data_IF_162166375678
#
_entry.id   IF_162166375678
#
_cell.length_a   1.000
_cell.length_b   1.000
_cell.length_c   1.000
_cell.angle_alpha   90.00
_cell.angle_beta   90.00
_cell.angle_gamma   90.00
#
_symmetry.space_group_name_H-M   'P 1'
#
loop_
_entity.id
_entity.type
_entity.pdbx_description
1 polymer ?
#
# COMPACT_ATOMS: atom_id res chain seq x y z
N UNK A 1 16.60 -14.90 -2.98
CA UNK A 1 16.90 -13.52 -2.87
C UNK A 1 15.90 -13.10 -1.77
N UNK A 2 16.22 -11.61 -1.46
CA UNK A 2 15.23 -10.66 -0.81
C UNK A 2 14.41 -9.96 -2.04
N UNK A 3 12.99 -10.76 -1.42
CA UNK A 3 11.70 -9.78 -2.09
C UNK A 3 11.90 -8.55 -2.30
N UNK A 4 12.05 -7.65 -1.09
CA UNK A 4 12.18 -6.25 -0.54
C UNK A 4 13.61 -6.32 0.29
N UNK A 5 14.44 -4.91 -0.22
CA UNK A 5 15.37 -4.77 -0.17
C UNK A 5 15.99 -3.17 0.35
N UNK A 6 16.42 -2.72 1.50
CA UNK A 6 16.48 -1.34 1.86
C UNK A 6 18.02 -1.44 2.00
N UNK A 7 18.38 -0.32 1.86
CA UNK A 7 19.72 0.06 2.68
C UNK A 7 19.69 1.66 2.64
N UNK A 8 20.82 1.98 4.09
CA UNK A 8 20.56 3.35 4.30
C UNK A 8 18.97 4.22 4.15
N UNK A 9 18.13 3.85 4.17
CA UNK A 9 17.06 4.54 4.01
C UNK A 9 16.86 5.54 5.38
N UNK A 10 17.06 7.30 5.09
CA UNK A 10 16.46 8.18 5.73
C UNK A 10 15.32 8.76 4.68
N UNK A 11 14.63 9.40 5.82
CA UNK A 11 13.56 10.17 5.47
C UNK A 11 13.20 11.69 6.61
N UNK A 12 13.09 12.60 5.87
CA UNK A 12 12.92 13.73 6.81
C UNK A 12 11.35 14.57 6.42
N UNK A 13 11.20 14.87 7.43
CA UNK A 13 9.85 15.88 6.76
C UNK A 13 10.44 17.34 7.48
N UNK A 14 9.73 18.56 6.73
CA UNK A 14 10.11 19.72 6.74
C UNK A 14 9.13 20.15 8.26
N UNK A 15 9.54 20.32 9.03
CA UNK A 15 8.72 21.47 10.21
C UNK A 15 8.71 22.74 9.77
N UNK A 16 7.51 23.13 9.52
CA UNK A 16 6.89 24.07 9.54
C UNK A 16 6.07 25.25 10.24
N UNK A 17 6.31 26.61 10.33
CA UNK A 17 5.75 27.16 11.29
C UNK A 17 4.06 27.66 11.27
N UNK A 18 3.34 28.45 11.88
CA UNK A 18 2.28 28.70 11.50
C UNK A 18 1.59 29.29 10.51
N UNK A 19 2.74 30.02 9.84
CA UNK A 19 2.62 30.77 8.61
C UNK A 19 3.21 30.45 7.34
N UNK A 20 3.94 28.24 7.19
CA UNK A 20 3.90 27.82 6.31
C UNK A 20 5.38 27.92 6.19
N UNK A 21 6.64 28.53 6.65
CA UNK A 21 7.80 28.62 6.51
C UNK A 21 8.59 27.65 7.06
N UNK A 22 9.38 27.06 6.38
CA UNK A 22 10.10 26.09 6.72
C UNK A 22 11.17 26.49 7.79
N UNK A 23 11.04 26.26 9.08
CA UNK A 23 11.49 26.03 10.35
C UNK A 23 12.90 25.55 10.79
N UNK A 24 12.80 23.89 9.77
CA UNK A 24 13.53 22.89 10.18
C UNK A 24 13.43 21.67 9.35
N UNK A 25 14.20 20.53 9.88
CA UNK A 25 14.09 18.97 9.66
C UNK A 25 13.93 18.19 10.43
N UNK A 26 12.97 16.96 10.76
CA UNK A 26 12.95 16.23 11.30
C UNK A 26 13.07 14.84 10.57
N UNK A 27 14.15 14.23 10.99
CA UNK A 27 14.19 12.62 11.01
C UNK A 27 12.65 11.64 11.13
N UNK A 28 12.02 11.02 10.17
CA UNK A 28 11.03 9.91 10.76
C UNK A 28 11.88 8.52 10.58
N UNK A 29 12.88 8.13 9.31
CA UNK A 29 13.13 7.28 9.62
C UNK A 29 15.11 7.65 8.89
N UNK A 30 16.06 7.04 9.74
CA UNK A 30 17.06 7.36 9.65
C UNK A 30 18.03 6.53 9.48
N UNK A 31 19.24 6.04 8.75
CA UNK A 31 19.93 4.93 8.30
C UNK A 31 19.63 3.46 8.45
N UNK A 32 18.44 3.45 7.98
CA UNK A 32 17.59 2.12 8.13
C UNK A 32 17.79 0.70 7.08
N UNK A 33 18.40 -0.31 7.45
CA UNK A 33 18.85 -1.32 6.20
C UNK A 33 17.34 -2.46 6.69
N UNK A 34 16.87 -3.13 6.21
CA UNK A 34 15.75 -4.02 6.46
C UNK A 34 15.65 -5.06 4.66
N UNK A 35 15.10 -6.09 5.02
CA UNK A 35 15.15 -7.34 4.05
C UNK A 35 14.19 -8.02 4.40
N UNK A 36 13.21 -8.08 2.95
CA UNK A 36 12.29 -9.30 3.35
C UNK A 36 12.26 -10.11 2.04
N UNK A 37 11.84 -11.23 2.67
CA UNK A 37 11.91 -12.20 1.51
C UNK A 37 10.44 -13.12 1.54
N UNK A 38 10.29 -13.18 0.41
CA UNK A 38 8.51 -14.25 -0.22
C UNK A 38 8.14 -15.00 1.05
N UNK A 39 7.04 -14.76 1.26
CA UNK A 39 6.32 -15.81 2.38
C UNK A 39 6.63 -15.64 3.76
N UNK A 40 7.15 -14.59 4.16
CA UNK A 40 7.55 -13.72 5.29
C UNK A 40 6.36 -13.13 5.79
N UNK A 41 5.99 -13.05 7.13
CA UNK A 41 5.38 -12.53 7.92
C UNK A 41 5.82 -11.51 8.77
N UNK A 42 6.56 -10.43 8.49
CA UNK A 42 6.73 -9.44 9.50
C UNK A 42 6.22 -7.95 10.23
N UNK A 43 6.50 -8.30 11.55
CA UNK A 43 6.09 -7.08 12.60
C UNK A 43 6.92 -6.09 12.07
N UNK A 44 6.20 -5.13 12.76
CA UNK A 44 7.45 -3.83 12.58
C UNK A 44 6.43 -3.34 14.03
N UNK A 45 7.22 -3.06 14.83
CA UNK A 45 7.01 -2.47 16.08
C UNK A 45 8.00 -1.72 16.94
N UNK A 46 6.73 -0.66 17.48
CA UNK A 46 7.33 0.80 18.07
C UNK A 46 6.48 1.56 18.67
N UNK A 47 6.89 2.85 19.04
CA UNK A 47 6.00 4.01 19.78
C UNK A 47 5.25 4.34 18.26
N UNK A 48 4.00 5.23 18.85
CA UNK A 48 3.40 5.75 18.35
C UNK A 48 4.66 7.30 17.67
N UNK A 49 4.43 7.56 16.64
CA UNK A 49 5.49 8.34 16.10
C UNK A 49 6.98 7.95 15.33
N UNK A 50 7.31 6.80 15.70
CA UNK A 50 8.85 6.06 15.56
C UNK A 50 8.81 5.62 13.54
N UNK A 51 8.37 6.30 13.19
CA UNK A 51 8.54 6.21 11.47
C UNK A 51 8.09 4.77 11.34
N UNK A 52 7.09 3.99 11.72
CA UNK A 52 6.26 2.70 11.06
C UNK A 52 5.65 2.71 9.82
N UNK A 53 4.53 3.83 9.84
CA UNK A 53 3.73 4.11 8.48
C UNK A 53 4.46 4.87 7.74
N UNK A 54 5.86 5.87 7.91
CA UNK A 54 7.04 6.36 7.47
C UNK A 54 7.61 5.48 6.35
N UNK A 55 8.31 4.05 7.38
CA UNK A 55 8.58 3.16 6.57
C UNK A 55 7.82 2.47 5.43
N UNK A 56 7.17 2.25 5.81
CA UNK A 56 5.64 1.69 5.09
C UNK A 56 5.36 2.16 3.72
N UNK A 57 5.51 3.18 3.54
CA UNK A 57 5.29 3.99 2.46
C UNK A 57 6.18 4.00 1.23
N UNK A 58 7.41 3.67 1.92
CA UNK A 58 8.60 3.62 1.04
C UNK A 58 8.86 2.37 0.75
N UNK A 59 8.05 1.17 0.95
CA UNK A 59 8.02 0.19 -0.04
C UNK A 59 6.97 -0.11 -0.98
N UNK A 60 6.52 0.95 -0.90
CA UNK A 60 5.49 1.05 -2.50
C UNK A 60 5.57 1.71 -3.13
N UNK A 61 6.32 2.88 -2.41
CA UNK A 61 6.73 3.93 -3.69
C UNK A 61 5.88 5.06 -3.45
N UNK A 62 5.35 5.06 -2.16
CA UNK A 62 4.21 6.22 -1.63
C UNK A 62 5.12 7.36 -1.41
N UNK A 63 6.15 7.39 -0.83
CA UNK A 63 7.22 8.40 -0.71
C UNK A 63 8.81 7.70 -1.26
N UNK A 64 9.44 8.54 -2.27
CA UNK A 64 10.71 8.87 -2.12
C UNK A 64 12.13 8.75 -1.25
N UNK A 65 13.02 8.03 -1.06
CA UNK A 65 13.57 7.71 0.09
C UNK A 65 14.55 9.57 -0.07
N UNK A 66 14.93 10.39 1.25
CA UNK A 66 15.68 11.37 0.93
C UNK A 66 17.35 10.76 1.04
N UNK A 67 17.68 9.84 1.76
CA UNK A 67 18.66 8.85 1.63
C UNK A 67 18.69 7.26 1.20
N UNK A 68 19.52 6.34 1.05
CA UNK A 68 19.72 5.44 0.70
C UNK A 68 18.26 4.70 -0.29
N UNK A 69 18.05 3.79 -0.14
CA UNK A 69 17.39 3.11 -2.11
C UNK A 69 16.52 1.75 -1.11
N UNK A 70 14.92 1.79 -1.53
CA UNK A 70 15.05 0.92 -1.43
C UNK A 70 14.26 0.41 -3.31
N UNK A 71 14.54 -1.30 -3.27
CA UNK A 71 14.19 -2.01 -4.76
C UNK A 71 13.29 -3.15 -3.55
N UNK A 72 12.87 -3.16 -5.01
CA UNK A 72 11.59 -4.31 -5.05
C UNK A 72 12.25 -5.65 -6.17
N UNK A 73 11.90 -6.76 -5.71
CA UNK A 73 12.05 -7.40 -6.62
C UNK A 73 10.91 -7.76 -7.98
N UNK A 74 11.12 -7.26 -9.17
CA UNK A 74 9.98 -7.55 -10.21
C UNK A 74 10.33 -8.96 -10.39
N UNK A 75 9.65 -9.92 -11.30
CA UNK A 75 9.57 -10.76 -12.50
C UNK A 75 11.03 -10.79 -13.15
N UNK A 76 11.02 -9.66 -13.93
CA UNK A 76 12.25 -9.64 -14.72
C UNK A 76 13.54 -8.39 -14.20
N UNK A 77 13.08 -7.55 -13.28
CA UNK A 77 14.30 -6.47 -13.13
C UNK A 77 14.01 -6.42 -11.74
N UNK A 78 15.17 -5.60 -10.90
CA UNK A 78 15.04 -4.91 -9.90
C UNK A 78 14.09 -3.60 -10.18
N UNK A 79 13.42 -3.03 -9.33
CA UNK A 79 12.51 -2.29 -9.31
C UNK A 79 13.28 -0.93 -8.08
N UNK A 80 13.25 0.37 -8.67
CA UNK A 80 13.74 1.44 -7.80
C UNK A 80 12.79 2.11 -7.29
N UNK A 81 12.15 2.60 -5.81
CA UNK A 81 11.25 3.22 -5.67
C UNK A 81 11.67 4.69 -5.97
N UNK A 82 12.55 5.03 -6.16
CA UNK A 82 13.07 6.16 -6.44
C UNK A 82 13.24 6.62 -7.91
N UNK A 83 12.40 5.57 -8.67
CA UNK A 83 12.27 5.73 -10.14
C UNK A 83 10.51 5.83 -10.61
N UNK A 84 10.56 7.03 -11.24
CA UNK A 84 9.09 7.10 -11.42
C UNK A 84 8.57 6.32 -12.60
N UNK A 85 9.05 5.25 -13.49
CA UNK A 85 8.75 4.59 -14.46
C UNK A 85 8.54 3.36 -13.58
N UNK A 86 9.43 3.05 -12.70
CA UNK A 86 9.23 1.82 -11.65
C UNK A 86 7.41 1.73 -10.82
N UNK A 87 7.62 3.10 -10.36
CA UNK A 87 6.14 3.32 -9.30
C UNK A 87 5.25 2.48 -9.45
N UNK A 88 4.29 2.20 -11.26
CA UNK A 88 3.48 1.47 -11.42
C UNK A 88 3.65 -0.06 -11.32
N UNK A 89 4.54 -0.60 -11.74
CA UNK A 89 5.49 -1.80 -11.25
C UNK A 89 5.25 -2.21 -9.73
N UNK A 90 6.00 -1.48 -8.93
CA UNK A 90 6.18 -1.53 -7.70
C UNK A 90 4.91 -1.39 -6.99
N UNK A 91 3.96 -0.66 -7.43
CA UNK A 91 2.89 -0.68 -6.37
C UNK A 91 1.78 -1.82 -7.01
N UNK A 92 1.95 -2.21 -7.81
CA UNK A 92 1.40 -3.56 -8.25
C UNK A 92 1.51 -5.14 -7.40
N UNK A 93 3.26 -4.96 -7.52
CA UNK A 93 3.94 -5.94 -7.04
C UNK A 93 3.40 -6.08 -4.98
N UNK A 94 3.10 -4.75 -4.36
CA UNK A 94 3.28 -4.56 -3.46
C UNK A 94 2.21 -3.38 -3.08
N UNK A 95 1.03 -4.42 -2.34
CA UNK A 95 0.08 -3.77 -2.42
C UNK A 95 -0.02 -3.38 -0.69
N UNK A 96 -1.13 -1.83 -0.78
CA UNK A 96 -0.87 -0.74 0.83
C UNK A 96 -2.23 -1.18 1.37
N UNK A 97 -2.16 -1.27 2.72
CA UNK A 97 -3.35 -0.91 3.29
C UNK A 97 -3.34 -0.13 4.14
N UNK A 98 -4.12 1.24 4.48
CA UNK A 98 -4.06 2.07 5.07
C UNK A 98 -4.43 2.41 6.04
N UNK A 99 -4.16 2.14 7.39
CA UNK A 99 -4.50 2.54 8.80
C UNK A 99 -5.97 3.03 8.95
N UNK A 100 -6.76 4.05 8.32
CA UNK A 100 -8.15 4.77 8.06
C UNK A 100 -8.67 3.91 6.82
N UNK A 101 -9.37 2.89 6.86
CA UNK A 101 -10.20 2.47 5.50
C UNK A 101 -10.75 3.70 4.90
N UNK A 102 -11.60 4.72 5.41
CA UNK A 102 -12.18 5.44 4.72
C UNK A 102 -11.00 6.33 3.75
N UNK A 103 -10.13 6.84 3.73
CA UNK A 103 -8.82 7.26 2.97
C UNK A 103 -8.53 6.37 1.71
N UNK A 104 -9.31 5.10 1.98
CA UNK A 104 -8.71 4.26 0.74
C UNK A 104 -9.46 4.05 -0.30
N UNK A 105 -10.89 3.88 0.70
CA UNK A 105 -12.39 3.38 -0.19
C UNK A 105 -12.82 4.59 -1.39
N UNK A 106 -12.87 3.89 -2.65
CA UNK A 106 -13.52 5.45 -3.50
C UNK A 106 -14.59 4.75 -4.60
N UNK A 107 -15.05 3.57 -4.52
CA UNK A 107 -16.40 3.23 -5.24
C UNK A 107 -17.66 3.71 -4.15
N UNK A 108 -18.32 3.53 -4.70
CA UNK A 108 -20.05 3.47 -4.15
C UNK A 108 -20.41 2.34 -3.43
N UNK A 109 -20.31 1.33 -3.95
CA UNK A 109 -20.81 0.04 -3.73
C UNK A 109 -19.49 -0.95 -3.26
N UNK A 110 -19.71 -2.09 -2.52
CA UNK A 110 -18.60 -2.84 -2.42
C UNK A 110 -18.03 -3.55 -3.85
N UNK A 111 -18.52 -4.20 -4.93
CA UNK A 111 -18.34 -4.49 -6.16
C UNK A 111 -17.30 -3.37 -6.62
N UNK A 112 -17.66 -2.07 -6.79
CA UNK A 112 -17.15 -0.82 -7.69
C UNK A 112 -16.00 -0.99 -6.62
N UNK A 113 -15.44 -0.52 -5.47
CA UNK A 113 -14.26 -0.48 -4.49
C UNK A 113 -13.55 -1.31 -5.08
N UNK A 114 -13.70 -2.59 -4.93
CA UNK A 114 -13.55 -4.17 -4.88
C UNK A 114 -12.46 -3.65 -6.99
N UNK A 115 -13.44 -3.85 -7.89
CA UNK A 115 -13.42 -3.64 -9.03
C UNK A 115 -12.17 -2.36 -9.87
N UNK A 116 -12.36 -1.24 -9.10
CA UNK A 116 -11.95 -0.22 -9.16
C UNK A 116 -10.10 -0.27 -9.85
N UNK A 117 -9.43 -1.04 -8.72
CA UNK A 117 -7.98 -1.39 -8.84
C UNK A 117 -7.74 -2.25 -9.90
N UNK A 118 -8.31 -3.66 -10.51
CA UNK A 118 -8.47 -4.33 -11.40
C UNK A 118 -9.14 -3.40 -13.21
N UNK A 119 -9.88 -2.39 -12.89
CA UNK A 119 -10.19 -1.89 -13.92
C UNK A 119 -8.89 -0.88 -14.48
N UNK A 120 -8.56 -0.32 -13.85
CA UNK A 120 -7.24 0.90 -13.43
C UNK A 120 -6.22 0.14 -14.02
N UNK A 121 -5.67 -1.18 -14.00
CA UNK A 121 -5.08 -2.42 -14.61
C UNK A 121 -5.21 -2.89 -15.51
N UNK A 122 -6.54 -2.83 -16.47
CA UNK A 122 -6.96 -3.17 -17.44
C UNK A 122 -7.44 -4.63 -17.99
N UNK A 123 -7.94 -5.10 -16.64
CA UNK A 123 -8.58 -6.27 -16.78
C UNK A 123 -9.73 -6.01 -17.60
N UNK A 124 -10.01 -7.21 -17.94
CA UNK A 124 -11.00 -7.84 -18.83
C UNK A 124 -12.36 -7.85 -17.81
N UNK A 125 -13.73 -7.48 -17.79
CA UNK A 125 -14.66 -7.65 -17.40
C UNK A 125 -15.03 -8.75 -16.45
N UNK A 126 -15.46 -10.29 -17.47
CA UNK A 126 -15.39 -11.50 -16.89
C UNK A 126 -14.30 -11.73 -15.69
N UNK A 127 -12.95 -11.57 -15.99
CA UNK A 127 -12.16 -11.18 -15.22
C UNK A 127 -12.05 -10.67 -13.88
N UNK A 128 -12.99 -9.23 -14.14
CA UNK A 128 -12.93 -8.57 -13.10
C UNK A 128 -13.79 -9.39 -12.02
N UNK A 129 -14.98 -9.87 -12.24
CA UNK A 129 -16.22 -10.35 -11.55
C UNK A 129 -15.60 -11.85 -11.08
N UNK A 130 -15.26 -12.26 -11.64
CA UNK A 130 -14.25 -13.40 -11.13
C UNK A 130 -13.33 -13.36 -9.84
N UNK A 131 -12.45 -12.03 -9.95
CA UNK A 131 -11.51 -11.75 -8.90
C UNK A 131 -12.75 -11.15 -7.41
N UNK A 132 -13.59 -10.38 -8.17
CA UNK A 132 -14.49 -9.70 -6.67
C UNK A 132 -15.18 -11.18 -6.58
N UNK A 133 -15.31 -11.97 -6.76
CA UNK A 133 -16.24 -12.74 -5.92
C UNK A 133 -15.04 -13.75 -5.16
N UNK A 134 -14.17 -14.35 -5.80
CA UNK A 134 -13.44 -14.72 -4.90
C UNK A 134 -12.74 -14.05 -3.94
N UNK A 135 -12.35 -12.82 -3.50
CA UNK A 135 -11.63 -12.13 -2.75
C UNK A 135 -12.69 -11.63 -2.17
N UNK A 136 -14.16 -11.20 -2.22
CA UNK A 136 -15.30 -11.05 -1.50
C UNK A 136 -15.55 -12.65 -0.11
N UNK A 137 -15.53 -13.42 -1.40
CA UNK A 137 -15.97 -14.60 -0.38
C UNK A 137 -14.21 -15.24 0.70
N UNK A 138 -13.35 -14.76 0.38
CA UNK A 138 -12.02 -15.36 1.22
C UNK A 138 -11.92 -14.08 2.53
N UNK A 139 -12.77 -12.85 2.22
CA UNK A 139 -12.56 -11.71 3.34
C UNK A 139 -13.88 -11.83 4.32
N UNK A 140 -15.18 -12.93 3.62
CA UNK A 140 -16.54 -12.88 4.19
C UNK A 140 -17.40 -11.59 4.18
N UNK A 141 -17.29 -11.30 2.55
CA UNK A 141 -17.97 -9.83 2.18
C UNK A 141 -19.07 -10.34 1.16
N UNK A 142 -19.01 -11.61 0.68
CA UNK A 142 -20.42 -11.62 -0.34
C UNK A 142 -21.65 -11.69 -0.07
N UNK A 143 -22.44 -11.26 1.22
CA UNK A 143 -23.48 -10.67 1.65
C UNK A 143 -23.33 -9.35 0.79
N UNK A 144 -22.67 -8.46 1.14
CA UNK A 144 -22.19 -7.15 0.94
C UNK A 144 -21.99 -6.86 -0.31
N UNK A 145 -21.98 -7.41 -1.61
CA UNK A 145 -21.39 -6.60 -2.75
C UNK A 145 -22.13 -5.72 -3.12
N UNK A 146 -23.59 -5.83 -3.30
CA UNK A 146 -24.41 -4.74 -4.07
C UNK A 146 -24.29 -3.27 -2.61
N UNK A 147 -23.97 -3.34 -1.55
CA UNK A 147 -24.13 -2.68 -0.63
C UNK A 147 -23.38 -1.78 -0.60
N UNK A 148 -23.85 -0.28 -0.02
CA UNK A 148 -23.30 0.74 -0.33
C UNK A 148 -22.42 1.23 0.71
N UNK A 149 -21.09 1.57 0.46
CA UNK A 149 -19.94 1.54 1.11
C UNK A 149 -20.46 2.58 2.56
N UNK A 150 -20.71 3.29 2.09
CA UNK A 150 -21.35 4.48 3.44
C UNK A 150 -22.11 3.56 4.80
N UNK A 151 -22.60 2.43 4.66
CA UNK A 151 -23.96 1.83 5.07
C UNK A 151 -22.31 0.36 6.28
N UNK A 152 -21.41 0.37 5.97
CA UNK A 152 -20.76 -0.42 6.49
C UNK A 152 -20.05 0.14 7.66
N UNK A 153 -19.86 -0.64 8.77
CA UNK A 153 -19.08 -1.00 9.66
C UNK A 153 -17.99 -0.54 9.65
N UNK A 154 -16.99 0.01 10.37
CA UNK A 154 -15.80 0.20 10.43
C UNK A 154 -14.81 -1.13 10.17
N UNK A 155 -15.16 -1.86 10.76
CA UNK A 155 -14.69 -3.98 10.88
C UNK A 155 -14.98 -4.13 9.08
N UNK A 156 -16.12 -3.60 8.60
CA UNK A 156 -16.42 -4.05 7.22
C UNK A 156 -15.86 -3.16 6.47
N UNK A 157 -15.75 -2.05 6.77
CA UNK A 157 -14.35 -1.13 5.84
C UNK A 157 -13.40 -1.51 6.00
N UNK A 158 -12.51 -2.15 6.68
CA UNK A 158 -11.13 -2.48 7.12
C UNK A 158 -11.32 -4.20 6.26
N UNK A 159 -12.39 -4.81 6.22
CA UNK A 159 -12.06 -6.07 5.22
C UNK A 159 -12.33 -5.89 3.71
N UNK A 160 -13.14 -4.90 3.67
CA UNK A 160 -13.33 -4.28 1.86
C UNK A 160 -12.02 -3.93 1.44
N UNK A 161 -11.20 -3.12 2.24
CA UNK A 161 -9.79 -2.61 1.99
C UNK A 161 -8.95 -3.71 1.89
N UNK A 162 -8.90 -4.52 2.14
CA UNK A 162 -8.13 -6.12 2.54
C UNK A 162 -8.46 -6.52 1.06
N UNK A 163 -10.09 -6.39 1.22
CA UNK A 163 -10.61 -7.26 -0.32
C UNK A 163 -9.98 -6.43 -1.77
N UNK A 164 -10.38 -5.25 -1.79
CA UNK A 164 -9.85 -4.61 -3.01
C UNK A 164 -7.85 -4.55 -3.48
N UNK A 165 -7.08 -4.39 -1.71
CA UNK A 165 -5.84 -4.74 -2.29
C UNK A 165 -5.60 -6.53 -2.79
N UNK A 166 -6.48 -7.17 -2.51
CA UNK A 166 -5.77 -8.91 -2.71
C UNK A 166 -6.77 -8.95 -3.91
N UNK A 167 -7.71 -8.53 -4.37
CA UNK A 167 -7.82 -8.58 -5.84
C UNK A 167 -7.14 -8.41 -7.03
N UNK A 168 -6.18 -7.40 -6.72
CA UNK A 168 -4.84 -6.73 -7.53
C UNK A 168 -3.21 -8.16 -7.83
N UNK A 169 -3.82 -9.41 -6.38
CA UNK A 169 -3.00 -9.83 -6.60
C UNK A 169 -1.81 -9.97 -6.41
N UNK A 170 -0.84 -8.99 -5.31
CA UNK A 170 0.14 -8.36 -4.87
C UNK A 170 1.40 -9.55 -4.50
N UNK A 171 2.09 -9.61 -5.01
CA UNK A 171 3.10 -10.53 -4.93
C UNK A 171 3.69 -10.52 -3.11
#
# INVERSE_FOLDING_TARGET
MSFIQVRKLGHKFNIKDKDGNVTGEKWAVKDMDFDAHKGQIIAVLGRNGSGKSTFARHLNGLYAPNQGTVWIQGDSDVLDTSREGDLLAIRRAVGMIFQNPDNQIVGNTVAEDVGFGLENLGFQAEEIWERINEVLRLTGMEAYLERNVSHLSGGQKQRLAIASVMAMSPE
#
